data_IF_112172426865
#
_entry.id   IF_112172426865
#
_cell.length_a   1.000
_cell.length_b   1.000
_cell.length_c   1.000
_cell.angle_alpha   90.00
_cell.angle_beta   90.00
_cell.angle_gamma   90.00
#
_symmetry.space_group_name_H-M   'P 1'
#
loop_
_entity.id
_entity.type
_entity.pdbx_description
1 polymer ?
#
# COMPACT_ATOMS: atom_id res chain seq x y z
N UNK A 1 -14.34 -14.22 -10.84
CA UNK A 1 -14.05 -13.14 -11.35
C UNK A 1 -14.77 -12.40 -12.56
N UNK A 2 -14.22 -13.59 -13.50
CA UNK A 2 -14.63 -13.03 -14.99
C UNK A 2 -15.84 -13.04 -15.07
N UNK A 3 -16.87 -13.63 -14.56
CA UNK A 3 -18.51 -14.09 -14.24
C UNK A 3 -18.62 -12.15 -14.32
N UNK A 4 -18.49 -11.84 -13.36
CA UNK A 4 -18.36 -10.22 -13.10
C UNK A 4 -18.64 -9.88 -14.09
N UNK A 5 -17.52 -9.28 -15.15
CA UNK A 5 -17.15 -8.79 -16.51
C UNK A 5 -17.94 -9.13 -17.64
N UNK A 6 -18.12 -10.13 -17.49
CA UNK A 6 -19.38 -11.27 -18.28
C UNK A 6 -20.76 -10.16 -18.06
N UNK A 7 -21.74 -10.52 -16.74
CA UNK A 7 -22.79 -10.54 -16.57
C UNK A 7 -23.06 -8.57 -16.35
N UNK A 8 -22.18 -7.90 -16.69
CA UNK A 8 -21.76 -6.40 -16.24
C UNK A 8 -21.57 -5.78 -17.45
N UNK A 9 -20.34 -6.17 -17.77
CA UNK A 9 -19.49 -5.81 -18.87
C UNK A 9 -18.19 -4.87 -18.25
N UNK A 10 -17.12 -5.23 -19.02
CA UNK A 10 -16.23 -3.93 -18.47
C UNK A 10 -16.30 -2.57 -18.36
N UNK A 11 -17.12 -1.86 -19.28
CA UNK A 11 -17.50 -0.60 -19.30
C UNK A 11 -18.01 -0.20 -17.64
N UNK A 12 -18.43 -1.21 -17.36
CA UNK A 12 -19.53 -0.93 -15.80
C UNK A 12 -18.67 -1.66 -14.47
N UNK A 13 -18.04 -2.74 -14.77
CA UNK A 13 -17.43 -3.31 -14.09
C UNK A 13 -16.18 -3.81 -13.88
N UNK A 14 -15.25 -2.99 -12.54
CA UNK A 14 -13.43 -3.32 -12.67
C UNK A 14 -13.11 -3.42 -11.07
N UNK A 15 -12.01 -3.94 -10.98
CA UNK A 15 -11.35 -3.85 -10.22
C UNK A 15 -11.37 -2.39 -9.17
N UNK A 16 -10.95 -2.29 -7.87
CA UNK A 16 -10.71 -1.46 -7.23
C UNK A 16 -9.28 -1.03 -6.98
N UNK A 17 -8.65 -0.12 -6.99
CA UNK A 17 -7.08 0.17 -6.44
C UNK A 17 -7.27 0.03 -4.94
N UNK A 18 -5.95 -0.38 -5.16
CA UNK A 18 -5.41 -0.40 -3.43
C UNK A 18 -4.15 0.32 -3.37
N UNK A 19 -4.37 1.37 -2.41
CA UNK A 19 -3.52 2.62 -1.49
C UNK A 19 -2.27 1.63 -1.47
N UNK A 20 -1.08 1.19 -1.75
CA UNK A 20 0.08 0.94 -0.47
C UNK A 20 0.92 2.23 0.08
N UNK A 21 1.03 2.20 1.24
CA UNK A 21 1.77 2.72 2.36
C UNK A 21 3.08 2.65 2.56
N UNK A 22 3.84 3.54 2.62
CA UNK A 22 4.57 3.02 3.38
C UNK A 22 4.38 2.88 4.87
N UNK A 23 5.26 1.50 5.14
CA UNK A 23 5.15 0.45 6.81
C UNK A 23 6.42 0.77 7.08
N UNK A 24 6.32 0.68 8.50
CA UNK A 24 7.71 0.68 9.05
C UNK A 24 9.12 0.49 8.58
N UNK A 25 9.67 -0.59 8.59
CA UNK A 25 10.84 -1.13 7.65
C UNK A 25 10.89 -0.45 6.37
N UNK A 26 9.75 -0.21 5.57
CA UNK A 26 9.93 0.09 4.11
C UNK A 26 10.25 1.76 4.68
N UNK A 27 9.41 2.44 5.53
CA UNK A 27 10.23 3.98 5.35
C UNK A 27 11.63 4.17 5.95
N UNK A 28 11.88 3.14 7.16
CA UNK A 28 13.40 3.41 7.39
C UNK A 28 14.34 3.05 5.85
N UNK A 29 13.51 2.32 5.58
CA UNK A 29 14.57 1.66 3.92
C UNK A 29 15.07 2.71 3.46
N UNK A 30 14.36 3.20 2.91
CA UNK A 30 13.95 4.32 1.77
C UNK A 30 14.62 5.52 2.17
N UNK A 31 14.48 6.02 3.19
CA UNK A 31 15.06 7.21 4.54
C UNK A 31 16.28 6.75 3.91
N UNK A 32 17.05 5.99 4.79
CA UNK A 32 18.44 5.66 5.02
C UNK A 32 18.90 5.75 3.57
N UNK A 33 18.71 4.66 2.57
CA UNK A 33 18.96 5.10 1.37
C UNK A 33 19.56 6.22 0.68
N UNK A 34 18.27 7.08 0.71
CA UNK A 34 17.83 8.80 0.35
C UNK A 34 19.20 9.03 0.97
N UNK A 35 19.58 8.66 2.36
CA UNK A 35 20.53 10.06 2.87
C UNK A 35 21.94 8.82 2.48
N UNK A 36 21.98 8.28 2.32
CA UNK A 36 23.26 7.95 1.74
C UNK A 36 24.03 7.02 2.84
N UNK A 37 22.93 6.47 4.12
CA UNK A 37 23.40 5.71 4.47
C UNK A 37 24.03 4.56 4.11
N UNK A 38 24.68 3.38 4.93
CA UNK A 38 25.51 2.40 4.27
C UNK A 38 24.39 1.35 4.40
N UNK A 39 23.76 0.36 3.21
CA UNK A 39 22.88 -0.41 3.29
C UNK A 39 22.70 -1.59 4.64
N UNK A 40 24.18 -1.79 5.03
CA UNK A 40 24.50 -2.94 5.86
C UNK A 40 23.82 -2.18 7.14
N UNK A 41 24.01 -1.06 7.67
CA UNK A 41 23.39 -0.46 8.74
C UNK A 41 21.96 -0.35 8.72
N UNK A 42 21.94 0.17 7.08
CA UNK A 42 19.96 0.41 6.98
C UNK A 42 19.32 -1.04 7.00
N UNK A 43 19.94 -2.33 6.18
CA UNK A 43 19.16 -3.57 6.78
C UNK A 43 19.33 -4.05 8.21
N UNK A 44 20.24 -3.97 9.24
CA UNK A 44 20.44 -4.12 10.72
C UNK A 44 19.13 -3.53 11.22
N UNK A 45 19.35 -1.90 11.19
CA UNK A 45 18.24 -1.41 11.81
C UNK A 45 16.47 -1.52 11.60
N UNK A 46 16.69 -1.47 10.15
CA UNK A 46 14.95 -1.88 9.66
C UNK A 46 14.72 -3.66 9.93
N UNK A 47 15.67 -4.24 10.17
CA UNK A 47 15.33 -5.49 10.67
C UNK A 47 14.81 -5.75 12.19
N UNK A 48 15.71 -4.96 12.98
CA UNK A 48 15.79 -5.05 14.51
C UNK A 48 14.27 -4.30 14.72
N UNK A 49 13.98 -3.66 14.25
CA UNK A 49 12.63 -2.62 14.31
C UNK A 49 11.47 -3.20 13.27
N UNK A 50 10.51 -3.31 13.74
CA UNK A 50 9.22 -3.81 13.62
C UNK A 50 7.80 -2.63 13.89
N UNK A 51 8.14 -2.01 14.61
CA UNK A 51 7.08 -0.95 14.89
C UNK A 51 7.85 0.42 15.51
N UNK A 52 7.77 1.25 14.97
CA UNK A 52 7.59 2.83 15.42
C UNK A 52 6.56 3.98 15.35
N UNK A 53 6.00 4.18 16.07
CA UNK A 53 5.02 5.41 16.17
C UNK A 53 6.17 7.06 15.78
N UNK A 54 6.61 7.65 16.68
CA UNK A 54 7.26 8.39 16.25
C UNK A 54 9.10 8.93 16.19
N UNK A 55 9.29 10.01 16.04
CA UNK A 55 10.94 10.12 16.14
C UNK A 55 11.98 9.75 16.75
N UNK A 56 11.27 10.24 18.31
CA UNK A 56 11.58 9.94 20.05
C UNK A 56 12.35 8.62 19.75
N UNK A 57 10.93 7.50 19.63
CA UNK A 57 10.63 6.01 19.54
C UNK A 57 12.08 5.27 18.44
N UNK A 58 11.96 5.93 17.25
CA UNK A 58 12.96 6.47 16.18
C UNK A 58 14.94 5.83 16.93
N UNK A 59 14.93 7.13 17.31
CA UNK A 59 15.88 7.56 17.77
C UNK A 59 16.64 6.19 19.36
N UNK A 60 15.68 6.21 20.01
CA UNK A 60 16.08 5.83 21.16
C UNK A 60 16.27 3.94 20.64
N UNK A 61 15.38 3.22 19.27
CA UNK A 61 16.17 2.26 18.89
C UNK A 61 17.60 2.43 18.12
N UNK A 62 17.37 3.51 17.60
CA UNK A 62 18.81 3.74 17.06
C UNK A 62 20.00 3.40 18.26
N UNK A 63 19.98 4.24 19.23
CA UNK A 63 20.91 3.77 19.94
C UNK A 63 20.93 2.43 20.65
N UNK A 64 19.69 1.66 20.40
CA UNK A 64 20.05 0.50 20.86
C UNK A 64 20.78 -0.53 19.85
N UNK A 65 20.93 0.26 18.67
CA UNK A 65 21.84 -0.20 17.56
C UNK A 65 22.91 0.47 17.42
N UNK A 66 23.48 0.69 18.60
CA UNK A 66 24.60 1.16 18.73
C UNK A 66 25.37 2.58 17.73
N UNK A 67 23.99 3.11 17.02
CA UNK A 67 24.07 4.63 16.04
C UNK A 67 23.96 5.79 17.50
N UNK A 68 24.95 6.87 17.19
CA UNK A 68 24.47 7.78 17.87
C UNK A 68 23.88 8.78 17.95
N UNK A 69 22.72 8.72 18.81
CA UNK A 69 21.13 9.67 18.49
C UNK A 69 21.87 11.38 17.93
N UNK A 70 22.97 12.08 18.54
CA UNK A 70 23.13 13.22 18.29
C UNK A 70 23.74 13.84 16.69
N UNK A 71 24.14 12.27 15.98
CA UNK A 71 24.54 12.65 14.86
C UNK A 71 23.51 13.48 13.91
N UNK A 72 23.80 14.11 13.16
CA UNK A 72 23.00 14.55 12.41
C UNK A 72 22.07 14.60 11.72
N UNK A 73 22.74 12.95 10.83
CA UNK A 73 22.86 12.34 9.71
C UNK A 73 21.67 10.98 10.53
N UNK A 74 21.75 11.19 11.39
CA UNK A 74 20.72 9.88 12.11
C UNK A 74 19.41 10.98 12.91
N UNK A 75 19.33 11.72 13.00
CA UNK A 75 18.93 12.71 13.31
C UNK A 75 17.42 12.98 12.29
N UNK A 76 18.01 13.59 11.23
CA UNK A 76 17.41 13.09 10.00
C UNK A 76 17.39 12.08 9.23
N UNK A 77 17.65 10.90 9.26
CA UNK A 77 17.40 9.66 9.47
C UNK A 77 15.83 9.46 9.90
N UNK A 78 16.08 9.23 10.96
CA UNK A 78 14.49 9.39 12.15
C UNK A 78 13.46 10.43 11.64
N UNK A 79 13.60 11.66 11.39
CA UNK A 79 12.75 12.54 10.97
C UNK A 79 12.38 12.30 9.79
N UNK A 80 12.81 11.71 8.48
CA UNK A 80 12.39 11.51 7.16
C UNK A 80 11.75 9.84 7.50
N UNK A 81 12.33 9.18 7.75
CA UNK A 81 11.93 7.66 8.32
C UNK A 81 10.07 7.92 9.00
N UNK A 82 10.12 8.87 9.68
CA UNK A 82 8.98 9.47 10.79
C UNK A 82 8.06 9.92 9.65
N UNK A 83 8.43 10.93 8.83
CA UNK A 83 7.47 11.69 8.39
C UNK A 83 6.86 10.71 6.81
N UNK A 84 7.63 9.84 6.33
CA UNK A 84 7.06 8.87 5.45
C UNK A 84 6.28 7.69 6.01
N UNK A 85 6.10 7.46 7.42
CA UNK A 85 5.21 6.57 7.60
C UNK A 85 3.28 6.38 7.67
N UNK A 86 3.05 5.60 6.35
CA UNK A 86 1.50 6.01 6.00
C UNK A 86 1.97 7.19 4.84
N UNK A 87 2.58 7.28 4.47
CA UNK A 87 2.68 7.85 3.11
C UNK A 87 2.33 7.22 1.84
N UNK A 88 1.42 7.24 0.66
CA UNK A 88 1.22 6.83 -0.09
C UNK A 88 2.99 6.38 -1.21
N UNK A 89 2.93 5.38 -1.10
CA UNK A 89 4.34 4.62 -1.95
C UNK A 89 4.01 4.63 -3.50
N UNK A 90 2.76 3.69 -3.38
CA UNK A 90 2.24 3.21 -4.98
C UNK A 90 0.36 2.55 -4.97
N UNK A 91 -0.01 2.81 -6.48
CA UNK A 91 -1.13 1.63 -6.86
C UNK A 91 -0.99 0.90 -6.59
N UNK A 92 -1.74 -0.02 -6.22
CA UNK A 92 -1.81 -1.59 -6.85
C UNK A 92 -3.17 -2.35 -6.99
N UNK A 93 -3.27 -3.39 -7.22
CA UNK A 93 -4.90 -3.86 -7.19
C UNK A 93 -5.12 -4.79 -5.93
N UNK A 94 -6.35 -4.87 -6.22
CA UNK A 94 -7.27 -5.21 -4.80
C UNK A 94 -7.39 -6.07 -5.18
N UNK A 95 -6.95 -7.02 -4.72
CA UNK A 95 -7.15 -9.22 -5.17
C UNK A 95 -8.74 -9.45 -4.86
N UNK A 96 -9.54 -8.43 -4.32
CA UNK A 96 -10.82 -9.06 -4.29
C UNK A 96 -11.85 -8.00 -4.52
N UNK A 97 -11.48 -6.47 -4.79
CA UNK A 97 -12.11 -5.73 -4.30
C UNK A 97 -13.13 -4.92 -6.10
N UNK A 98 -14.35 -5.26 -5.73
CA UNK A 98 -15.02 -4.99 -7.23
C UNK A 98 -16.34 -3.57 -7.02
N UNK A 99 -15.93 -2.80 -8.08
CA UNK A 99 -17.08 -2.06 -8.28
C UNK A 99 -17.84 -2.03 -9.24
N UNK A 100 -19.34 -1.68 -8.86
CA UNK A 100 -20.18 -2.24 -10.59
C UNK A 100 -21.17 -1.12 -10.75
N UNK A 101 -21.05 -0.64 -11.55
CA UNK A 101 -22.21 0.80 -12.14
C UNK A 101 -23.31 0.48 -12.71
N UNK A 102 -24.29 1.68 -12.50
CA UNK A 102 -25.74 1.81 -13.40
C UNK A 102 -24.52 2.05 -15.38
N UNK A 103 -23.97 3.23 -14.87
CA UNK A 103 -23.66 3.89 -16.35
C UNK A 103 -22.07 3.13 -15.99
N UNK A 104 -21.48 4.08 -17.50
CA UNK A 104 -19.94 3.73 -17.75
C UNK A 104 -18.89 4.46 -16.71
N UNK A 105 -18.40 3.21 -15.79
CA UNK A 105 -17.35 4.09 -15.21
C UNK A 105 -16.32 5.06 -15.17
N UNK A 106 -15.97 5.16 -16.59
CA UNK A 106 -15.11 6.01 -17.45
C UNK A 106 -15.85 7.68 -17.26
N UNK A 107 -17.31 7.66 -16.91
CA UNK A 107 -17.51 8.66 -16.81
C UNK A 107 -17.53 9.72 -15.72
N UNK A 108 -16.98 8.59 -14.34
CA UNK A 108 -16.33 9.13 -13.47
C UNK A 108 -15.08 8.59 -12.74
N UNK A 109 -14.66 7.61 -13.10
CA UNK A 109 -12.85 7.50 -12.89
C UNK A 109 -12.16 6.61 -14.34
N UNK A 110 -11.07 7.44 -14.22
CA UNK A 110 -10.23 6.94 -15.10
C UNK A 110 -10.01 5.52 -15.10
N UNK A 111 -9.93 4.72 -15.92
CA UNK A 111 -9.74 3.16 -16.29
C UNK A 111 -8.80 2.77 -16.82
N UNK A 112 -8.00 1.69 -15.90
CA UNK A 112 -6.80 1.33 -16.72
C UNK A 112 -7.02 -0.35 -16.98
N UNK A 113 -5.93 -0.58 -18.18
CA UNK A 113 -5.96 -2.19 -17.81
C UNK A 113 -5.27 -2.98 -16.49
N UNK A 114 -5.61 -4.03 -16.05
CA UNK A 114 -4.90 -4.52 -14.96
C UNK A 114 -3.52 -5.31 -15.55
N UNK A 115 -3.13 -5.75 -14.54
CA UNK A 115 -1.57 -6.96 -14.75
C UNK A 115 -2.12 -8.00 -15.69
N UNK A 116 -3.66 -8.73 -15.16
CA UNK A 116 -4.09 -9.87 -15.91
C UNK A 116 -4.70 -9.40 -16.96
N UNK A 117 -4.84 -10.41 -17.81
CA UNK A 117 -5.50 -10.22 -19.04
C UNK A 117 -7.28 -10.02 -19.03
N UNK A 118 -7.74 -9.26 -19.68
CA UNK A 118 -9.44 -9.12 -19.62
C UNK A 118 -9.84 -8.83 -18.01
N UNK A 119 -8.82 -7.58 -17.91
CA UNK A 119 -9.08 -7.20 -16.52
C UNK A 119 -8.92 -5.53 -16.48
N UNK A 120 -9.83 -4.95 -15.69
CA UNK A 120 -9.23 -3.53 -15.84
C UNK A 120 -9.77 -3.27 -14.39
N UNK A 121 -8.82 -2.03 -13.75
CA UNK A 121 -8.30 -1.57 -12.84
C UNK A 121 -9.18 0.02 -12.95
N UNK A 122 -9.68 0.38 -11.71
CA UNK A 122 -9.93 2.41 -11.31
C UNK A 122 -9.13 2.38 -10.37
N UNK A 123 -9.29 4.06 -10.02
CA UNK A 123 -8.07 4.40 -9.02
C UNK A 123 -8.35 4.56 -8.17
N UNK A 124 -9.70 4.12 -7.92
CA UNK A 124 -10.40 4.53 -6.35
C UNK A 124 -9.85 3.24 -5.58
N UNK A 125 -9.34 3.63 -4.21
CA UNK A 125 -9.39 2.56 -3.22
C UNK A 125 -10.87 2.50 -2.88
N UNK A 126 -11.08 1.50 -1.41
CA UNK A 126 -11.88 1.19 -0.96
C UNK A 126 -13.23 2.71 -0.08
N UNK A 127 -11.82 3.55 0.55
CA UNK A 127 -12.61 4.86 1.09
C UNK A 127 -13.00 5.92 0.12
N UNK A 128 -12.85 5.92 -1.03
CA UNK A 128 -13.10 7.04 -2.22
C UNK A 128 -14.43 6.34 -2.87
N UNK A 129 -14.26 4.68 -2.69
CA UNK A 129 -15.37 4.24 -3.45
C UNK A 129 -16.79 4.11 -2.31
N UNK A 130 -16.62 4.46 -0.93
CA UNK A 130 -17.17 4.22 0.19
C UNK A 130 -17.52 5.95 -0.04
N UNK A 131 -16.83 6.94 -0.07
CA UNK A 131 -17.37 7.98 0.39
C UNK A 131 -18.18 8.65 -1.32
N UNK A 132 -17.95 7.75 -1.94
CA UNK A 132 -18.97 8.30 -3.04
C UNK A 132 -20.27 7.42 -3.48
N UNK A 133 -20.28 6.25 -2.26
CA UNK A 133 -21.63 5.56 -1.96
C UNK A 133 -21.98 4.79 -3.46
N UNK A 134 -20.83 4.58 -4.08
CA UNK A 134 -20.96 3.35 -4.88
C UNK A 134 -20.90 1.71 -4.37
N UNK A 135 -21.63 0.98 -4.93
CA UNK A 135 -21.54 -0.41 -4.51
C UNK A 135 -20.69 -1.13 -5.15
N UNK A 136 -19.98 -2.13 -4.10
CA UNK A 136 -18.89 -2.07 -3.80
C UNK A 136 -19.26 -3.76 -3.62
N UNK A 137 -18.22 -4.49 -3.83
CA UNK A 137 -18.40 -6.31 -3.63
C UNK A 137 -17.33 -6.39 -3.11
N UNK A 138 -16.74 -7.36 -2.74
CA UNK A 138 -15.37 -7.74 -1.94
C UNK A 138 -15.62 -9.14 -2.36
N UNK A 139 -14.86 -9.71 -3.59
CA UNK A 139 -14.95 -11.31 -3.80
C UNK A 139 -13.57 -11.76 -2.89
N UNK A 140 -13.53 -12.63 -1.37
CA UNK A 140 -12.62 -12.93 -0.72
C UNK A 140 -12.59 -14.73 -1.37
N UNK A 141 -10.84 -14.92 -1.65
CA UNK A 141 -10.84 -16.06 -1.86
C UNK A 141 -9.86 -16.80 -0.48
N UNK A 142 -10.58 -17.36 0.15
CA UNK A 142 -10.04 -17.89 1.17
C UNK A 142 -9.55 -19.25 1.24
N UNK A 143 -8.20 -19.58 1.61
CA UNK A 143 -7.67 -21.05 1.41
C UNK A 143 -8.03 -22.06 1.91
N UNK A 144 -9.06 -21.80 2.94
CA UNK A 144 -9.59 -22.88 3.66
C UNK A 144 -10.93 -23.44 3.23
N UNK A 145 -11.66 -22.51 2.11
CA UNK A 145 -12.68 -22.87 1.42
C UNK A 145 -12.50 -23.96 0.19
N UNK A 146 -10.92 -23.85 -0.35
CA UNK A 146 -10.64 -24.59 -1.52
C UNK A 146 -10.02 -26.04 -1.13
N UNK A 147 -10.10 -25.85 0.21
CA UNK A 147 -9.13 -27.17 0.12
C UNK A 147 -10.45 -28.77 0.70
N UNK A 148 -11.73 -28.41 0.47
CA UNK A 148 -13.15 -29.11 0.44
C UNK A 148 -13.64 -29.57 -0.76
N UNK A 149 -12.70 -29.68 -1.56
CA UNK A 149 -13.40 -30.31 -2.94
C UNK A 149 -12.17 -31.98 -3.63
#
# INVERSE_FOLDING_TARGET
MQYIYAKYGRDRAALTAAVSTYRPRGALREAGKALGVDPIIVDRVAKAHHWFDSKADLLARFAEAGLDVEAPLNQQWAAFATALLGYPRHLSQHSGGFVISRTKLSRMVPIENAAMEDRTIIQWDKDDIEALGILKVDILAFTSISLSA
#
